data_IF_970491406023
#
_entry.id   IF_970491406023
#
_cell.length_a   1.000
_cell.length_b   1.000
_cell.length_c   1.000
_cell.angle_alpha   90.00
_cell.angle_beta   90.00
_cell.angle_gamma   90.00
#
_symmetry.space_group_name_H-M   'P 1'
#
loop_
_entity.id
_entity.type
_entity.pdbx_description
1 polymer ?
#
# COMPACT_ATOMS: atom_id res chain seq x y z
N UNK A 1 -7.31 1.88 8.95
CA UNK A 1 -6.54 2.87 8.13
C UNK A 1 -6.85 2.30 6.84
N UNK A 2 -6.86 3.59 5.86
CA UNK A 2 -7.41 2.79 4.57
C UNK A 2 -5.81 3.81 3.76
N UNK A 3 -5.61 2.99 2.64
CA UNK A 3 -4.29 3.04 1.80
C UNK A 3 -4.65 3.63 0.71
N UNK A 4 -4.68 4.55 0.16
CA UNK A 4 -4.43 4.93 -1.81
C UNK A 4 -3.46 4.18 -2.08
N UNK A 5 -3.14 3.35 -3.22
CA UNK A 5 -2.20 2.63 -4.20
C UNK A 5 -2.05 3.40 -5.56
N UNK A 6 -0.49 3.61 -5.82
CA UNK A 6 -0.87 4.51 -7.04
C UNK A 6 0.21 3.76 -7.94
N UNK A 7 0.41 3.29 -9.18
CA UNK A 7 1.42 2.77 -9.65
C UNK A 7 1.76 4.85 -10.08
N UNK A 8 3.16 5.03 -10.52
CA UNK A 8 3.65 6.47 -10.31
C UNK A 8 2.59 7.54 -11.44
N UNK A 9 1.81 6.93 -12.40
CA UNK A 9 1.34 7.88 -12.87
C UNK A 9 -0.51 7.03 -13.11
N UNK A 10 -0.65 6.12 -11.95
CA UNK A 10 -1.92 5.71 -12.18
C UNK A 10 -2.25 5.01 -11.07
N UNK A 11 -3.64 5.85 -9.95
CA UNK A 11 -4.70 5.06 -9.05
C UNK A 11 -5.25 3.73 -9.40
N UNK A 12 -4.78 2.93 -8.18
CA UNK A 12 -5.03 1.88 -8.69
C UNK A 12 -6.47 1.26 -7.61
N UNK A 13 -6.55 1.88 -6.61
CA UNK A 13 -7.63 1.92 -5.09
C UNK A 13 -7.08 2.53 -4.17
N UNK A 14 -8.25 2.38 -3.43
CA UNK A 14 -8.11 2.66 -2.01
C UNK A 14 -8.48 0.98 -1.28
N UNK A 15 -8.03 0.72 -0.23
CA UNK A 15 -7.64 -0.95 0.46
C UNK A 15 -7.67 -0.57 2.10
N UNK A 16 -8.44 -1.59 2.48
CA UNK A 16 -8.04 -1.33 3.61
C UNK A 16 -7.02 -2.19 4.72
N UNK A 17 -6.03 -1.66 5.41
CA UNK A 17 -5.19 -2.02 6.01
C UNK A 17 -5.26 -3.89 5.96
N UNK A 18 -6.25 -4.43 6.57
CA UNK A 18 -6.78 -5.76 6.87
C UNK A 18 -6.43 -6.56 4.99
N UNK A 19 -6.48 -5.39 4.02
CA UNK A 19 -6.90 -6.41 2.61
C UNK A 19 -5.19 -6.10 2.02
N UNK A 20 -4.30 -5.59 2.60
CA UNK A 20 -2.94 -5.64 2.36
C UNK A 20 -2.04 -6.73 3.51
N UNK A 21 -2.63 -7.09 4.69
CA UNK A 21 -1.51 -7.95 5.74
C UNK A 21 -2.82 -8.69 6.20
N UNK A 22 -1.89 -9.65 7.10
CA UNK A 22 -2.63 -10.60 7.33
C UNK A 22 -1.63 -10.54 9.14
N UNK A 23 -3.07 -10.81 9.95
CA UNK A 23 -2.65 -10.10 11.42
C UNK A 23 -1.55 -11.41 12.59
N UNK A 24 -0.33 -10.91 11.90
CA UNK A 24 0.77 -11.18 13.05
C UNK A 24 2.31 -10.16 12.69
N UNK A 25 1.78 -8.63 13.20
CA UNK A 25 2.81 -7.59 12.34
C UNK A 25 3.60 -8.01 11.28
N UNK A 26 3.15 -7.06 10.15
CA UNK A 26 3.83 -6.57 9.06
C UNK A 26 3.63 -5.01 8.48
N UNK A 27 4.95 -4.73 9.23
CA UNK A 27 5.55 -3.66 8.64
C UNK A 27 5.74 -3.37 6.92
N UNK A 28 4.91 -2.63 6.66
CA UNK A 28 5.12 -2.11 4.89
C UNK A 28 6.01 -1.57 4.97
N UNK A 29 7.58 -1.40 4.15
CA UNK A 29 8.36 -0.31 4.05
C UNK A 29 8.34 -0.55 2.38
N UNK A 30 9.37 0.73 2.12
CA UNK A 30 9.83 0.57 0.72
C UNK A 30 10.81 -1.04 0.44
N UNK A 31 10.73 -1.33 -0.88
CA UNK A 31 11.27 -2.83 -1.18
C UNK A 31 10.06 -3.67 -1.00
N UNK A 32 8.98 -3.62 0.18
CA UNK A 32 7.79 -4.31 0.27
C UNK A 32 7.41 -4.92 -1.26
N UNK A 33 6.90 -6.09 -1.45
CA UNK A 33 6.16 -6.93 -2.28
C UNK A 33 5.59 -6.98 -1.50
N UNK A 34 3.81 -6.54 -2.27
CA UNK A 34 2.62 -6.53 -1.96
C UNK A 34 1.57 -7.39 -3.24
N UNK A 35 0.77 -8.02 -2.80
CA UNK A 35 0.04 -8.47 -4.23
C UNK A 35 -1.81 -7.83 -4.21
N UNK A 36 -1.74 -7.18 -5.21
CA UNK A 36 -3.26 -6.53 -5.93
C UNK A 36 -3.72 -7.29 -6.70
N UNK A 37 -4.86 -8.18 -6.99
CA UNK A 37 -5.99 -8.66 -7.95
C UNK A 37 -4.91 -9.53 -8.38
N UNK A 38 -4.03 -10.28 -7.69
CA UNK A 38 -3.22 -11.08 -8.37
C UNK A 38 -2.08 -11.39 -9.38
N UNK A 39 -1.98 -9.86 -8.98
CA UNK A 39 -0.31 -8.53 -9.87
C UNK A 39 0.87 -8.60 -8.58
N UNK A 40 1.56 -8.87 -8.40
CA UNK A 40 2.75 -7.92 -7.28
C UNK A 40 3.31 -7.10 -7.73
N UNK A 41 3.39 -6.48 -6.85
CA UNK A 41 4.06 -5.07 -7.04
C UNK A 41 4.96 -4.71 -5.84
N UNK A 42 5.93 -3.54 -5.91
CA UNK A 42 7.10 -3.61 -5.13
C UNK A 42 6.91 -1.97 -4.97
N UNK A 43 6.76 -1.97 -3.55
CA UNK A 43 6.58 -0.74 -2.56
C UNK A 43 7.95 0.22 -3.23
N UNK A 44 7.60 1.64 -3.82
CA UNK A 44 8.61 2.30 -4.05
C UNK A 44 8.98 3.42 -2.89
N UNK A 45 7.78 4.08 -2.39
CA UNK A 45 7.53 5.38 -1.53
C UNK A 45 6.37 5.24 -0.92
N UNK A 46 6.21 5.79 0.24
CA UNK A 46 4.77 5.66 1.30
C UNK A 46 4.95 6.92 1.82
N UNK A 47 4.17 7.61 1.71
CA UNK A 47 3.21 9.17 2.46
C UNK A 47 2.28 9.12 3.43
N UNK A 48 2.81 9.54 4.60
CA UNK A 48 1.44 9.63 5.83
C UNK A 48 1.14 10.58 5.68
N UNK A 49 -0.11 10.65 5.77
CA UNK A 49 -0.61 11.94 5.75
C UNK A 49 -1.36 12.17 7.09
N UNK A 50 -1.76 13.74 6.89
CA UNK A 50 -2.22 14.33 9.06
C UNK A 50 -3.48 13.39 9.14
N UNK A 51 -4.18 13.17 8.18
CA UNK A 51 -5.61 12.35 8.71
C UNK A 51 -5.47 10.63 9.20
N UNK A 52 -3.96 10.43 9.18
CA UNK A 52 -3.45 9.00 9.34
C UNK A 52 -4.21 7.98 8.25
N UNK A 53 -4.16 8.60 7.60
CA UNK A 53 -3.99 7.49 6.61
C UNK A 53 -2.72 7.71 4.97
N UNK A 54 -2.23 6.40 4.42
CA UNK A 54 -1.22 6.36 4.17
C UNK A 54 -1.64 6.12 2.24
N UNK A 55 -0.60 6.88 1.76
CA UNK A 55 -0.43 6.17 0.38
C UNK A 55 0.58 5.76 -0.28
N UNK A 56 0.85 4.75 -0.76
CA UNK A 56 1.38 3.87 -1.66
C UNK A 56 1.78 4.09 -2.69
N UNK A 57 2.86 4.30 -3.53
CA UNK A 57 3.50 4.42 -4.44
C UNK A 57 4.28 3.19 -4.85
N UNK A 58 3.58 2.38 -5.90
CA UNK A 58 4.40 0.67 -6.84
C UNK A 58 4.77 1.16 -7.63
#
# INVERSE_FOLDING_TARGET
MKFEIFTTNRFLGVYDISDIFNNEVSIVAVGTLIVINDKKYCIKDILVREDGNARLTV
#
